data_IF_734172080179
#
_entry.id   IF_734172080179
#
_cell.length_a   1.000
_cell.length_b   1.000
_cell.length_c   1.000
_cell.angle_alpha   90.00
_cell.angle_beta   90.00
_cell.angle_gamma   90.00
#
_symmetry.space_group_name_H-M   'P 1'
#
loop_
_entity.id
_entity.type
_entity.pdbx_description
1 polymer ?
#
# COMPACT_ATOMS: atom_id res chain seq x y z
N UNK A 1 -12.38 8.07 4.83
CA UNK A 1 -12.41 8.91 3.89
C UNK A 1 -11.38 9.97 3.71
N UNK A 2 -11.31 10.00 2.09
CA UNK A 2 -9.98 11.51 1.64
C UNK A 2 -10.70 12.61 2.63
N UNK A 3 -10.13 13.66 3.32
CA UNK A 3 -10.73 14.67 3.93
C UNK A 3 -10.37 15.66 2.79
N UNK A 4 -9.23 15.70 1.95
CA UNK A 4 -9.03 16.79 1.35
C UNK A 4 -9.04 16.55 -0.41
N UNK A 5 -8.85 15.51 -0.52
CA UNK A 5 -8.58 15.03 -2.10
C UNK A 5 -10.33 14.13 -2.39
N UNK A 6 -10.02 14.16 -4.01
CA UNK A 6 -11.28 13.11 -4.08
C UNK A 6 -11.31 11.67 -3.53
N UNK A 7 -12.14 11.08 -3.21
CA UNK A 7 -12.53 9.58 -2.59
C UNK A 7 -12.23 9.02 -3.98
N UNK A 8 -12.14 7.38 -3.24
CA UNK A 8 -11.74 6.58 -4.30
C UNK A 8 -13.11 4.97 -3.62
N UNK A 9 -12.90 4.71 -5.21
CA UNK A 9 -14.30 3.58 -5.01
C UNK A 9 -14.15 2.39 -4.63
N UNK A 10 -12.80 1.90 -4.52
CA UNK A 10 -12.45 0.32 -4.26
C UNK A 10 -11.54 0.38 -3.05
N UNK A 11 -10.56 1.55 -2.93
CA UNK A 11 -9.50 1.35 -2.20
C UNK A 11 -9.85 0.62 -0.64
N UNK A 12 -10.39 0.72 0.22
CA UNK A 12 -11.04 0.44 1.14
C UNK A 12 -11.24 -1.28 1.37
N UNK A 13 -11.64 -1.26 0.54
CA UNK A 13 -12.88 -3.04 -0.16
C UNK A 13 -11.26 -3.38 -0.72
N UNK A 14 -10.41 -3.31 -1.54
CA UNK A 14 -9.10 -3.62 -2.08
C UNK A 14 -8.37 -3.82 -0.64
N UNK A 15 -8.25 -3.13 0.45
CA UNK A 15 -7.59 -3.65 1.64
C UNK A 15 -8.43 -5.16 2.11
N UNK A 16 -10.08 -4.68 2.41
CA UNK A 16 -10.58 -5.50 2.92
C UNK A 16 -10.46 -6.77 2.59
N UNK A 17 -10.61 -7.12 1.47
CA UNK A 17 -9.99 -8.67 0.44
C UNK A 17 -8.89 -8.76 0.75
N UNK A 18 -7.59 -8.00 0.45
CA UNK A 18 -6.58 -8.06 0.51
C UNK A 18 -6.09 -8.51 2.22
N UNK A 19 -6.39 -8.23 3.22
CA UNK A 19 -6.98 -8.87 4.51
C UNK A 19 -7.47 -10.27 4.92
N UNK A 20 -8.43 -10.34 4.03
CA UNK A 20 -9.53 -11.51 4.02
C UNK A 20 -8.80 -12.81 3.27
N UNK A 21 -7.86 -11.78 2.39
CA UNK A 21 -7.17 -13.43 1.54
C UNK A 21 -5.86 -14.05 2.53
N UNK A 22 -5.26 -12.79 2.93
CA UNK A 22 -4.06 -13.11 3.82
C UNK A 22 -4.25 -14.07 5.70
N UNK A 23 -5.49 -13.74 5.79
CA UNK A 23 -5.87 -14.66 6.43
C UNK A 23 -6.60 -15.51 6.81
N UNK A 24 -7.22 -15.95 5.83
CA UNK A 24 -8.12 -17.17 5.07
C UNK A 24 -7.56 -18.05 4.47
N UNK A 25 -6.76 -16.94 3.48
CA UNK A 25 -5.97 -18.55 2.07
C UNK A 25 -5.05 -18.20 2.21
N UNK A 26 -3.67 -17.45 2.59
CA UNK A 26 -2.35 -17.28 3.04
C UNK A 26 -1.57 -17.74 4.02
N UNK A 27 -2.55 -17.54 5.46
CA UNK A 27 -2.22 -18.47 6.43
C UNK A 27 -1.68 -17.52 7.21
N UNK A 28 -1.75 -15.99 7.03
CA UNK A 28 -0.62 -15.25 7.49
C UNK A 28 -0.86 -15.40 9.18
N UNK A 29 -0.40 -15.17 10.09
CA UNK A 29 -1.08 -15.45 11.40
C UNK A 29 -1.62 -14.10 12.38
N UNK A 30 -0.91 -12.67 11.66
CA UNK A 30 -1.19 -11.64 11.66
C UNK A 30 -1.96 -10.71 10.77
N UNK A 31 -3.14 -9.90 10.58
CA UNK A 31 -3.08 -8.74 9.72
C UNK A 31 -3.75 -7.39 10.25
N UNK A 32 -2.39 -6.26 10.13
CA UNK A 32 -3.21 -4.62 10.63
C UNK A 32 -4.03 -4.51 9.31
N UNK A 33 -5.31 -3.87 9.73
CA UNK A 33 -6.24 -3.46 8.67
C UNK A 33 -6.05 -2.10 8.85
N UNK A 34 -5.94 -1.52 7.82
CA UNK A 34 -6.63 0.14 8.37
C UNK A 34 -7.28 0.80 7.07
N UNK A 35 -8.24 0.99 7.09
CA UNK A 35 -9.33 2.07 6.15
C UNK A 35 -10.37 2.89 6.45
N UNK A 36 -10.75 3.37 5.58
CA UNK A 36 -11.42 4.55 5.64
C UNK A 36 -13.19 3.99 6.32
N UNK A 37 -13.28 2.87 6.45
CA UNK A 37 -14.90 2.10 6.76
C UNK A 37 -14.34 1.47 7.99
N UNK A 38 -13.37 1.31 8.74
CA UNK A 38 -13.01 0.62 10.26
C UNK A 38 -14.12 1.23 10.66
N UNK A 39 -14.90 0.40 11.84
CA UNK A 39 -16.39 1.34 12.95
C UNK A 39 -15.50 0.83 13.83
N UNK A 40 -13.85 0.81 13.64
CA UNK A 40 -13.08 1.01 15.28
C UNK A 40 -11.78 2.18 14.83
N UNK A 41 -12.43 3.63 15.42
CA UNK A 41 -11.47 4.67 15.14
C UNK A 41 -9.75 4.48 15.36
N UNK A 42 -9.25 3.37 15.91
CA UNK A 42 -8.12 3.20 15.60
C UNK A 42 -7.37 2.29 14.44
N UNK A 43 -8.21 1.93 13.86
CA UNK A 43 -8.19 1.78 12.25
C UNK A 43 -8.09 2.63 11.32
N UNK A 44 -8.38 3.72 11.63
CA UNK A 44 -8.36 5.12 11.04
C UNK A 44 -7.11 4.85 10.11
N UNK A 45 -6.65 5.22 8.75
CA UNK A 45 -5.82 5.47 7.71
C UNK A 45 -5.32 6.78 8.10
N UNK A 46 -5.23 7.73 9.05
CA UNK A 46 -4.40 8.88 8.75
C UNK A 46 -2.86 9.06 9.02
N UNK A 47 -2.34 10.13 9.32
CA UNK A 47 -0.93 10.29 9.39
C UNK A 47 -0.52 9.75 10.66
N UNK A 48 -0.69 10.34 11.68
CA UNK A 48 0.08 9.75 12.89
C UNK A 48 -0.45 8.53 13.11
N UNK A 49 -1.54 7.65 12.98
CA UNK A 49 -1.99 6.45 13.28
C UNK A 49 -1.21 5.49 12.58
N UNK A 50 -0.97 5.80 10.79
CA UNK A 50 -0.11 4.98 10.03
C UNK A 50 1.42 5.22 10.68
N UNK A 51 1.93 6.02 10.68
CA UNK A 51 3.70 6.60 11.35
C UNK A 51 3.77 5.57 12.33
N UNK A 52 2.57 5.68 13.57
CA UNK A 52 2.88 5.27 14.82
C UNK A 52 3.22 3.68 14.41
N UNK A 53 2.33 3.15 13.66
CA UNK A 53 2.04 1.65 13.40
C UNK A 53 3.38 1.16 12.66
N UNK A 54 3.84 1.77 11.56
CA UNK A 54 4.77 1.84 11.19
C UNK A 54 6.45 2.14 12.13
N UNK A 55 6.40 2.30 13.07
CA UNK A 55 7.50 2.63 14.01
C UNK A 55 7.14 1.36 15.16
N UNK A 56 5.42 1.10 15.03
CA UNK A 56 5.98 -0.49 16.07
C UNK A 56 5.98 -1.29 14.97
N UNK A 57 5.95 -1.48 13.92
CA UNK A 57 6.64 -2.79 12.89
C UNK A 57 7.90 -2.60 12.75
N UNK A 58 9.00 -1.17 12.53
CA UNK A 58 10.33 -1.23 12.47
C UNK A 58 10.74 -1.67 14.03
N UNK A 59 9.56 -2.15 15.13
CA UNK A 59 10.48 -2.24 16.19
C UNK A 59 10.10 -3.54 16.55
N UNK A 60 9.29 -4.33 15.60
CA UNK A 60 9.50 -5.65 15.37
C UNK A 60 10.62 -6.48 15.96
N UNK A 61 10.51 -8.04 16.59
CA UNK A 61 11.73 -8.90 16.47
C UNK A 61 11.80 -9.98 15.38
N UNK A 62 11.42 -9.96 14.01
CA UNK A 62 10.87 -11.00 13.01
C UNK A 62 12.08 -11.86 12.81
N UNK A 63 11.76 -13.47 12.74
CA UNK A 63 13.09 -14.28 12.06
C UNK A 63 13.36 -14.08 10.98
N UNK A 64 14.17 -15.02 10.45
CA UNK A 64 14.37 -14.91 8.71
C UNK A 64 13.77 -15.34 7.94
N UNK A 65 13.19 -16.51 8.71
CA UNK A 65 12.20 -17.61 7.88
C UNK A 65 10.69 -16.84 8.45
N UNK A 66 10.65 -15.58 8.44
CA UNK A 66 8.93 -14.87 8.77
C UNK A 66 9.17 -13.84 7.02
N UNK A 67 7.84 -13.95 7.11
CA UNK A 67 7.26 -13.22 5.84
C UNK A 67 6.23 -11.74 5.94
N UNK A 68 7.00 -10.64 5.95
CA UNK A 68 6.00 -9.28 6.21
C UNK A 68 5.45 -9.02 4.80
N UNK A 69 4.22 -8.79 4.59
CA UNK A 69 3.55 -7.96 3.78
C UNK A 69 3.07 -7.00 3.54
N UNK A 70 3.42 -6.02 2.63
CA UNK A 70 2.84 -5.02 3.06
C UNK A 70 1.81 -4.16 1.56
N UNK A 71 0.85 -4.49 2.26
CA UNK A 71 -0.36 -3.79 1.11
C UNK A 71 -0.99 -2.26 0.69
N UNK A 72 -0.57 -1.65 -0.22
CA UNK A 72 -1.27 -0.27 0.76
C UNK A 72 -2.27 -0.08 -1.29
N UNK A 73 -3.29 0.62 -0.99
CA UNK A 73 -4.30 0.68 -1.79
C UNK A 73 -5.33 2.14 -1.78
N UNK A 74 -5.00 3.40 -2.82
CA UNK A 74 -4.89 4.44 -2.66
C UNK A 74 -4.53 5.80 -3.43
N UNK A 75 -4.13 6.94 -3.15
CA UNK A 75 -3.77 7.84 -3.92
C UNK A 75 -2.42 7.78 -3.28
N UNK A 76 -1.48 8.14 -4.68
CA UNK A 76 0.03 7.80 -4.40
C UNK A 76 0.48 9.86 -5.13
N UNK A 77 1.03 10.38 -4.79
CA UNK A 77 2.05 11.58 -5.16
C UNK A 77 3.53 11.20 -5.65
N UNK A 78 3.93 12.23 -6.35
CA UNK A 78 5.16 12.82 -6.24
C UNK A 78 5.82 13.98 -6.04
N UNK A 79 6.63 14.36 -4.89
CA UNK A 79 6.96 15.33 -4.65
C UNK A 79 8.99 15.05 -4.53
N UNK A 80 9.12 16.22 -5.38
CA UNK A 80 11.18 15.97 -5.15
C UNK A 80 11.49 14.86 -5.68
N UNK A 81 10.78 14.18 -6.82
CA UNK A 81 11.48 12.89 -6.89
C UNK A 81 11.25 11.17 -5.95
N UNK A 82 10.64 11.96 -4.96
CA UNK A 82 10.03 10.52 -4.26
C UNK A 82 8.24 10.24 -4.00
N UNK A 83 8.33 9.38 -3.94
CA UNK A 83 6.73 8.49 -3.84
C UNK A 83 6.29 8.15 -2.22
N UNK A 84 4.76 9.20 -2.17
CA UNK A 84 4.10 9.29 -1.09
C UNK A 84 2.86 8.83 -1.10
N UNK A 85 2.70 8.15 -0.49
CA UNK A 85 1.43 7.43 0.04
C UNK A 85 -0.04 8.58 0.52
N UNK A 86 -0.42 9.13 -0.13
CA UNK A 86 -1.87 9.60 0.34
C UNK A 86 -2.61 9.23 1.32
N UNK A 87 -2.80 9.72 2.51
CA UNK A 87 -3.31 8.88 3.72
C UNK A 87 -4.40 9.86 4.18
N UNK A 88 -5.62 9.45 4.77
CA UNK A 88 -6.71 10.36 4.67
C UNK A 88 -7.04 11.59 5.22
N UNK A 89 -6.01 12.05 5.51
CA UNK A 89 -6.11 13.39 5.99
C UNK A 89 -4.95 14.44 5.80
N UNK A 90 -4.06 13.65 4.69
CA UNK A 90 -3.23 14.22 3.59
C UNK A 90 -4.18 15.44 2.72
N UNK A 91 -2.95 16.87 2.72
CA UNK A 91 -3.66 17.88 2.19
C UNK A 91 -2.61 18.54 1.56
N UNK A 92 -2.55 19.14 0.88
CA UNK A 92 -1.68 20.16 0.00
C UNK A 92 -0.45 19.90 0.29
N UNK A 93 0.10 20.54 1.22
CA UNK A 93 1.51 19.86 1.66
C UNK A 93 1.81 18.34 2.21
N UNK A 94 2.03 17.91 1.05
CA UNK A 94 2.73 16.68 1.21
C UNK A 94 3.91 16.11 2.23
N UNK A 95 4.59 16.74 1.66
CA UNK A 95 6.16 16.35 2.79
C UNK A 95 5.40 16.49 4.55
N UNK A 96 4.20 17.29 4.80
CA UNK A 96 3.68 17.11 5.99
C UNK A 96 2.76 16.03 6.47
N UNK A 97 2.25 16.08 5.57
CA UNK A 97 0.70 15.10 5.46
C UNK A 97 0.29 13.28 5.29
N UNK A 98 1.57 13.53 4.07
CA UNK A 98 1.30 12.04 3.34
C UNK A 98 2.49 11.11 4.02
N UNK A 99 3.06 10.13 4.03
CA UNK A 99 4.48 8.84 4.01
C UNK A 99 4.82 8.81 2.83
N UNK A 100 6.33 9.67 2.80
CA UNK A 100 7.06 8.59 1.96
C UNK A 100 7.04 7.25 1.68
N UNK A 101 7.21 6.33 0.50
CA UNK A 101 7.38 5.64 -0.10
C UNK A 101 8.88 4.69 0.91
N UNK A 102 9.39 5.70 0.47
CA UNK A 102 10.85 5.46 1.44
C UNK A 102 11.31 5.16 3.18
N UNK A 103 10.37 6.43 3.60
CA UNK A 103 10.15 5.87 5.03
C UNK A 103 9.76 4.02 5.79
N UNK A 104 8.33 4.40 4.80
CA UNK A 104 7.84 2.96 4.58
C UNK A 104 8.37 1.64 4.69
N UNK A 105 9.45 1.46 3.38
CA UNK A 105 10.74 0.38 3.07
C UNK A 105 11.45 0.62 4.59
N UNK A 106 11.75 1.87 5.05
CA UNK A 106 13.34 2.25 6.03
C UNK A 106 12.60 1.33 7.16
N UNK A 107 11.18 1.35 7.78
CA UNK A 107 10.68 1.06 9.20
C UNK A 107 10.17 -1.05 8.75
N UNK A 108 9.70 -0.93 7.38
CA UNK A 108 9.74 -2.24 7.27
C UNK A 108 11.14 -3.45 6.83
N UNK A 109 12.06 -2.93 6.72
CA UNK A 109 13.43 -2.94 6.89
C UNK A 109 14.12 -3.59 8.47
N UNK A 110 13.74 -2.59 9.63
CA UNK A 110 14.04 -2.97 10.87
C UNK A 110 13.34 -4.15 11.53
N UNK A 111 12.49 -4.50 10.94
CA UNK A 111 11.32 -5.41 11.60
C UNK A 111 12.03 -6.86 11.55
N UNK A 112 13.21 -6.82 11.05
CA UNK A 112 14.18 -8.36 10.78
C UNK A 112 13.17 -9.08 9.78
N UNK A 113 12.36 -9.23 9.36
CA UNK A 113 11.87 -10.56 8.31
C UNK A 113 12.64 -10.84 6.96
N UNK A 114 13.37 -12.17 7.04
CA UNK A 114 13.86 -13.07 5.59
C UNK A 114 13.53 -12.09 4.44
N UNK A 115 11.33 -11.98 4.05
CA UNK A 115 11.02 -11.87 3.24
C UNK A 115 9.77 -10.81 3.27
N UNK A 116 10.34 -9.57 2.76
CA UNK A 116 9.22 -8.49 2.72
C UNK A 116 8.85 -8.24 1.18
N UNK A 117 7.37 -8.14 1.04
CA UNK A 117 6.56 -7.60 -0.38
C UNK A 117 6.05 -6.97 0.27
N UNK A 118 5.77 -5.75 -1.06
CA UNK A 118 5.45 -4.86 -1.27
C UNK A 118 4.35 -4.18 -2.24
N UNK A 119 3.09 -4.19 -2.04
CA UNK A 119 2.18 -3.90 -3.23
C UNK A 119 1.69 -2.70 -2.77
N UNK A 120 1.41 -1.78 -4.16
CA UNK A 120 1.25 -0.72 -4.39
C UNK A 120 0.23 -0.06 -5.29
N UNK A 121 -0.65 -0.01 -4.62
CA UNK A 121 -2.24 -0.24 -5.85
C UNK A 121 -2.39 1.29 -5.44
N UNK A 122 -1.64 2.26 -6.37
CA UNK A 122 -1.61 3.54 -6.29
C UNK A 122 -1.77 4.56 -7.89
N UNK A 123 -2.57 5.25 -7.87
CA UNK A 123 -2.65 6.27 -8.83
C UNK A 123 -1.33 7.10 -8.67
N UNK A 124 -0.39 7.67 -9.43
CA UNK A 124 0.50 8.49 -9.39
C UNK A 124 0.22 9.64 -10.07
N UNK A 125 -0.50 10.90 -9.56
CA UNK A 125 -0.81 12.08 -10.37
C UNK A 125 0.18 12.13 -11.31
N UNK A 126 -0.22 12.42 -12.66
CA UNK A 126 1.24 12.99 -13.04
C UNK A 126 1.85 14.69 -13.43
N UNK A 127 1.22 15.46 -12.00
CA UNK A 127 1.36 16.39 -11.64
C UNK A 127 2.51 16.99 -12.03
N UNK A 128 3.03 17.80 -12.72
CA UNK A 128 4.58 18.01 -13.64
C UNK A 128 4.98 17.12 -14.10
N UNK A 129 5.36 17.98 -15.37
CA UNK A 129 6.36 16.69 -16.53
C UNK A 129 7.38 16.43 -15.79
N UNK A 130 7.83 15.92 -14.54
CA UNK A 130 8.91 15.48 -13.84
C UNK A 130 9.39 14.08 -15.13
N UNK A 131 10.68 14.28 -15.33
CA UNK A 131 11.87 13.36 -16.18
C UNK A 131 11.42 11.86 -15.58
N UNK A 132 11.32 12.09 -14.18
CA UNK A 132 11.35 10.94 -13.46
C UNK A 132 10.48 9.92 -13.42
N UNK A 133 10.68 8.61 -13.87
CA UNK A 133 9.84 7.63 -13.97
C UNK A 133 9.00 7.03 -13.14
N UNK A 134 7.73 7.56 -12.72
CA UNK A 134 6.97 7.03 -11.26
C UNK A 134 7.70 5.77 -11.05
N UNK A 135 8.00 5.93 -9.15
CA UNK A 135 7.86 4.19 -8.74
C UNK A 135 9.50 3.71 -9.15
N UNK A 136 10.54 4.43 -10.03
CA UNK A 136 11.69 3.95 -10.28
C UNK A 136 12.51 3.93 -9.21
N UNK A 137 12.57 5.21 -8.61
CA UNK A 137 13.24 5.42 -6.87
C UNK A 137 12.54 4.59 -6.14
N UNK A 138 11.65 4.08 -6.04
CA UNK A 138 11.30 3.19 -5.02
C UNK A 138 11.17 1.62 -5.26
N UNK A 139 11.19 1.65 -6.55
CA UNK A 139 11.48 0.04 -6.87
C UNK A 139 13.20 0.00 -6.48
N UNK A 140 13.98 0.73 -7.26
CA UNK A 140 15.67 1.08 -6.71
C UNK A 140 15.45 0.46 -5.30
N UNK A 141 15.13 1.15 -4.46
CA UNK A 141 15.07 1.26 -2.86
C UNK A 141 14.40 0.37 -2.03
N UNK A 142 13.61 -0.41 -2.59
CA UNK A 142 13.00 -1.97 -2.19
C UNK A 142 13.79 -2.85 -2.54
N UNK A 143 14.82 -3.02 -3.82
CA UNK A 143 15.18 -3.89 -4.45
C UNK A 143 16.75 -3.98 -3.58
N UNK A 144 17.39 -2.53 -3.47
CA UNK A 144 18.42 -2.64 -2.26
C UNK A 144 18.34 -3.18 -1.01
N UNK A 145 16.86 -3.19 -0.35
CA UNK A 145 16.95 -3.32 0.94
C UNK A 145 16.58 -4.92 0.89
N UNK A 146 16.38 -5.48 -0.26
CA UNK A 146 16.21 -7.13 -0.20
C UNK A 146 14.83 -7.56 -0.61
N UNK A 147 13.87 -6.39 -0.50
CA UNK A 147 12.80 -6.40 -0.83
C UNK A 147 11.85 -6.41 -2.05
N UNK A 148 11.09 -7.38 -2.61
CA UNK A 148 10.09 -7.58 -3.75
C UNK A 148 9.07 -6.51 -3.62
N UNK A 149 8.12 -6.05 -4.97
CA UNK A 149 7.91 -4.53 -4.78
C UNK A 149 7.04 -4.95 -5.96
N UNK A 150 5.69 -4.50 -6.47
CA UNK A 150 4.80 -4.81 -7.22
C UNK A 150 4.23 -3.42 -6.92
N UNK A 151 3.88 -2.90 -8.29
CA UNK A 151 3.20 -1.64 -8.39
C UNK A 151 2.05 -1.91 -9.42
N UNK A 152 0.84 -1.28 -9.16
CA UNK A 152 -0.22 -0.77 -10.15
C UNK A 152 0.31 0.02 -11.01
N UNK A 153 -0.38 0.02 -12.97
CA UNK A 153 -0.02 0.75 -13.74
C UNK A 153 -0.95 1.85 -14.15
N UNK A 154 -1.54 3.08 -13.96
CA UNK A 154 -2.08 4.01 -13.74
C UNK A 154 -3.06 3.25 -15.16
N UNK A 155 -4.43 3.14 -14.52
CA UNK A 155 -5.40 2.34 -16.02
C UNK A 155 -6.85 3.60 -15.79
N UNK A 156 -6.54 4.27 -16.90
CA UNK A 156 -7.91 4.47 -18.06
C UNK A 156 -9.06 3.43 -18.43
N UNK A 157 -8.54 2.36 -18.89
CA UNK A 157 -9.65 1.66 -19.50
C UNK A 157 -9.95 0.19 -19.23
N UNK A 158 -9.63 -0.55 -17.86
CA UNK A 158 -9.91 -1.63 -16.88
C UNK A 158 -11.13 -1.30 -16.36
N UNK A 159 -11.03 -0.44 -16.07
CA UNK A 159 -12.49 0.46 -14.71
C UNK A 159 -13.44 -0.07 -14.99
N UNK A 160 -14.23 -0.67 -16.45
CA UNK A 160 -15.81 -0.55 -16.48
C UNK A 160 -15.76 -2.20 -16.15
N UNK A 161 -15.21 -3.36 -16.71
CA UNK A 161 -15.37 -4.84 -16.70
C UNK A 161 -15.36 -4.82 -14.66
N UNK A 162 -15.26 -4.50 -14.01
CA UNK A 162 -14.42 -4.33 -12.42
C UNK A 162 -15.19 -3.34 -11.44
N UNK A 163 -16.13 -2.51 -11.91
CA UNK A 163 -17.37 -2.33 -11.68
C UNK A 163 -18.02 -3.32 -10.74
N UNK A 164 -18.67 -4.01 -11.49
CA UNK A 164 -18.91 -5.51 -11.40
C UNK A 164 -18.22 -6.02 -10.17
N UNK A 165 -17.67 -6.20 -10.02
CA UNK A 165 -16.70 -7.22 -9.08
C UNK A 165 -16.70 -5.94 -7.76
N UNK A 166 -16.75 -4.78 -7.77
CA UNK A 166 -16.45 -3.58 -6.72
C UNK A 166 -14.65 -3.75 -6.39
N UNK A 167 -13.80 -3.86 -7.25
CA UNK A 167 -12.85 -3.89 -6.76
C UNK A 167 -11.87 -3.49 -7.64
N UNK A 168 -10.37 -3.11 -7.48
CA UNK A 168 -9.34 -2.06 -8.13
C UNK A 168 -8.72 -3.59 -9.20
N UNK A 169 -8.23 -2.94 -10.25
CA UNK A 169 -7.82 -3.94 -11.33
C UNK A 169 -6.49 -4.95 -10.80
N UNK A 170 -5.73 -4.03 -10.38
CA UNK A 170 -4.17 -4.59 -9.73
C UNK A 170 -4.73 -5.77 -8.96
N UNK A 171 -5.29 -5.18 -7.31
CA UNK A 171 -5.56 -5.85 -6.37
C UNK A 171 -6.54 -7.15 -6.89
N UNK A 172 -7.48 -7.45 -7.60
CA UNK A 172 -8.51 -8.28 -8.35
C UNK A 172 -7.34 -9.03 -9.24
N UNK A 173 -6.52 -8.83 -9.79
CA UNK A 173 -5.80 -9.56 -10.53
C UNK A 173 -4.84 -10.51 -9.86
N UNK A 174 -3.98 -9.35 -8.59
CA UNK A 174 -3.43 -10.37 -8.02
C UNK A 174 -4.22 -11.28 -6.86
N UNK A 175 -5.26 -10.96 -6.27
CA UNK A 175 -5.80 -12.12 -5.34
C UNK A 175 -6.66 -13.42 -6.67
N UNK A 176 -6.73 -13.07 -7.38
CA UNK A 176 -6.84 -14.27 -8.70
C UNK A 176 -5.39 -15.25 -8.84
N UNK A 177 -4.11 -14.69 -9.07
CA UNK A 177 -3.49 -15.24 -9.23
C UNK A 177 -2.84 -15.79 -8.25
N UNK A 178 -2.66 -15.35 -6.35
CA UNK A 178 -2.44 -15.93 -5.13
C UNK A 178 -3.29 -17.01 -4.68
N UNK A 179 -5.20 -16.78 -5.39
CA UNK A 179 -5.96 -17.86 -4.97
C UNK A 179 -5.76 -18.88 -5.91
N UNK A 180 -5.04 -18.63 -6.62
CA UNK A 180 -5.11 -19.90 -7.80
C UNK A 180 -4.35 -20.60 -7.54
N UNK A 181 -3.25 -20.93 -7.22
CA UNK A 181 -2.46 -22.11 -6.38
C UNK A 181 -2.72 -22.90 -5.31
N UNK A 182 -4.31 -23.54 -5.48
CA UNK A 182 -5.08 -24.23 -4.90
C UNK A 182 -5.60 -25.28 -5.84
N UNK A 183 -4.74 -26.42 -6.44
CA UNK A 183 -5.42 -27.04 -7.54
C UNK A 183 -4.47 -28.18 -7.53
#
# INVERSE_FOLDING_TARGET
KYKFIPPLKYAANDAKKMRDFLLNKAGFDEVLHYSDYSSNSYEYPGRSDIEIQLEEVGNLSMGSDDHFWFFFSGHGSINGGLDYLMLSDTHEDIQKSAISVNYVIQQLKKCGAGNVVLFLDMCRDKGIKSIERPGEQTKQKARQMGMISFFSCSSNEYSWELQEKKHGAFTYALLKLLGKEKG
#
